data_IF_670951001715
#
_entry.id   IF_670951001715
#
_cell.length_a   1.000
_cell.length_b   1.000
_cell.length_c   1.000
_cell.angle_alpha   90.00
_cell.angle_beta   90.00
_cell.angle_gamma   90.00
#
_symmetry.space_group_name_H-M   'P 1'
#
loop_
_entity.id
_entity.type
_entity.pdbx_description
1 polymer ?
#
# COMPACT_ATOMS: atom_id res chain seq x y z
N UNK A 1 -18.77 -32.30 -7.35
CA UNK A 1 -18.85 -31.92 -8.61
C UNK A 1 -18.80 -30.54 -8.62
N UNK A 2 -19.95 -30.16 -9.44
CA UNK A 2 -20.81 -29.04 -9.34
C UNK A 2 -20.18 -27.90 -8.00
N UNK A 3 -20.11 -28.53 -7.07
CA UNK A 3 -19.94 -27.49 -5.81
C UNK A 3 -18.89 -27.64 -5.77
N UNK A 4 -17.84 -28.05 -6.41
CA UNK A 4 -16.35 -27.58 -6.53
C UNK A 4 -16.01 -26.45 -7.23
N UNK A 5 -16.58 -26.68 -8.59
CA UNK A 5 -16.65 -25.59 -9.57
C UNK A 5 -17.20 -24.03 -9.47
N UNK A 6 -18.41 -24.42 -8.43
CA UNK A 6 -19.21 -22.91 -7.69
C UNK A 6 -18.02 -22.20 -6.92
N UNK A 7 -17.97 -23.29 -6.29
CA UNK A 7 -16.43 -22.50 -4.97
C UNK A 7 -15.04 -21.98 -5.80
N UNK A 8 -14.76 -22.99 -6.34
CA UNK A 8 -13.45 -22.19 -7.11
C UNK A 8 -14.16 -20.86 -7.94
N UNK A 9 -15.13 -21.16 -8.84
CA UNK A 9 -15.86 -20.19 -9.35
C UNK A 9 -15.98 -18.34 -8.60
N UNK A 10 -16.10 -18.54 -7.22
CA UNK A 10 -16.63 -17.74 -6.05
C UNK A 10 -15.28 -17.20 -5.39
N UNK A 11 -14.42 -18.22 -5.27
CA UNK A 11 -13.08 -17.81 -4.73
C UNK A 11 -12.41 -17.17 -5.90
N UNK A 12 -12.22 -17.46 -7.59
CA UNK A 12 -11.33 -16.84 -8.27
C UNK A 12 -12.38 -15.78 -8.81
N UNK A 13 -13.42 -15.05 -8.58
CA UNK A 13 -14.12 -14.18 -8.91
C UNK A 13 -13.43 -12.91 -7.49
N UNK A 14 -13.40 -13.79 -6.62
CA UNK A 14 -12.98 -12.69 -5.43
C UNK A 14 -11.94 -12.48 -5.73
N UNK A 15 -10.47 -13.08 -6.10
CA UNK A 15 -9.26 -12.74 -6.67
C UNK A 15 -9.09 -11.74 -7.69
N UNK A 16 -10.03 -12.14 -8.93
CA UNK A 16 -9.84 -11.40 -9.65
C UNK A 16 -10.57 -10.14 -9.47
N UNK A 17 -11.60 -9.73 -8.61
CA UNK A 17 -12.30 -8.30 -8.28
C UNK A 17 -11.12 -7.16 -7.24
N UNK A 18 -10.77 -8.34 -6.64
CA UNK A 18 -9.73 -7.48 -4.95
C UNK A 18 -8.63 -7.67 -5.67
N UNK A 19 -7.94 -8.22 -6.42
CA UNK A 19 -6.59 -7.92 -7.15
C UNK A 19 -6.18 -7.28 -8.75
N UNK A 20 -6.78 -7.95 -9.38
CA UNK A 20 -6.78 -8.11 -10.94
C UNK A 20 -7.45 -6.97 -11.78
N UNK A 21 -8.80 -6.82 -11.56
CA UNK A 21 -9.45 -5.92 -11.70
C UNK A 21 -9.25 -4.38 -11.49
N UNK A 22 -8.97 -4.04 -10.21
CA UNK A 22 -7.90 -2.73 -9.77
C UNK A 22 -7.21 -2.14 -10.41
N UNK A 23 -6.11 -3.55 -11.00
CA UNK A 23 -5.21 -2.64 -11.75
C UNK A 23 -5.09 -2.76 -13.19
N UNK A 24 -6.25 -3.06 -13.92
CA UNK A 24 -6.72 -2.99 -15.25
C UNK A 24 -7.09 -1.35 -15.04
N UNK A 25 -8.31 -1.01 -14.24
CA UNK A 25 -9.02 0.20 -13.38
C UNK A 25 -8.73 1.06 -13.53
N UNK A 26 -7.37 1.36 -12.46
CA UNK A 26 -7.11 2.11 -12.40
C UNK A 26 -5.69 2.95 -13.54
N UNK A 27 -4.80 1.55 -14.37
CA UNK A 27 -4.00 1.64 -15.44
C UNK A 27 -5.34 2.74 -16.71
N UNK A 28 -6.17 1.89 -16.78
CA UNK A 28 -7.06 3.11 -18.18
C UNK A 28 -7.52 3.85 -17.54
N UNK A 29 -8.12 4.09 -16.32
CA UNK A 29 -8.41 5.78 -15.45
C UNK A 29 -6.91 6.69 -15.66
N UNK A 30 -5.67 5.93 -15.27
CA UNK A 30 -4.68 7.05 -15.33
C UNK A 30 -4.55 7.52 -16.82
N UNK A 31 -4.19 6.85 -17.80
CA UNK A 31 -4.30 7.09 -18.94
C UNK A 31 -5.13 8.30 -19.89
N UNK A 32 -6.42 7.74 -19.02
CA UNK A 32 -7.94 8.45 -19.51
C UNK A 32 -7.72 9.56 -19.28
N UNK A 33 -7.46 9.88 -17.84
CA UNK A 33 -7.59 11.30 -16.88
C UNK A 33 -6.01 12.11 -17.39
N UNK A 34 -5.13 11.88 -17.35
CA UNK A 34 -3.85 12.31 -17.44
C UNK A 34 -3.59 13.15 -18.46
N UNK A 35 -4.38 13.47 -19.69
CA UNK A 35 -4.43 14.82 -20.34
C UNK A 35 -5.56 15.65 -19.97
N UNK A 36 -6.33 15.84 -19.58
CA UNK A 36 -7.57 16.66 -19.20
C UNK A 36 -6.99 17.09 -17.19
N UNK A 37 -5.65 15.92 -16.86
CA UNK A 37 -5.41 16.73 -15.50
C UNK A 37 -3.89 17.30 -16.02
N UNK A 38 -3.03 16.73 -16.52
CA UNK A 38 -1.71 17.40 -16.84
C UNK A 38 -2.31 18.47 -17.32
N UNK A 39 -2.94 18.60 -18.88
CA UNK A 39 -3.03 19.91 -19.29
C UNK A 39 -2.06 20.04 -20.82
N UNK A 40 -1.10 21.31 -20.58
CA UNK A 40 -0.15 21.13 -21.31
C UNK A 40 1.08 20.50 -20.84
N UNK A 41 1.04 19.60 -19.73
CA UNK A 41 2.47 18.64 -19.55
C UNK A 41 2.20 17.61 -20.13
N UNK A 42 3.32 17.29 -21.13
CA UNK A 42 2.63 15.28 -22.08
C UNK A 42 3.34 14.40 -21.60
N UNK A 43 3.98 14.51 -20.26
CA UNK A 43 4.31 12.76 -19.62
C UNK A 43 3.15 12.54 -19.09
N UNK A 44 3.65 11.10 -20.17
CA UNK A 44 2.85 10.05 -19.88
C UNK A 44 2.98 8.85 -18.87
N UNK A 45 4.27 9.33 -18.32
CA UNK A 45 5.27 7.91 -17.08
C UNK A 45 4.33 8.19 -15.91
N UNK A 46 3.76 9.59 -15.49
CA UNK A 46 3.32 9.79 -14.69
C UNK A 46 1.81 8.84 -13.98
N UNK A 47 1.09 8.59 -14.89
CA UNK A 47 -0.16 7.87 -15.18
C UNK A 47 0.28 6.03 -14.36
N UNK A 48 1.42 5.43 -14.00
CA UNK A 48 1.72 4.93 -13.82
C UNK A 48 3.01 4.56 -12.91
N UNK A 49 3.24 6.19 -12.03
CA UNK A 49 4.03 5.83 -11.42
C UNK A 49 3.99 5.59 -10.05
N UNK A 50 4.67 5.59 -9.25
CA UNK A 50 4.51 4.95 -7.73
C UNK A 50 4.80 6.35 -6.75
N UNK A 51 4.61 7.18 -7.13
CA UNK A 51 4.22 8.72 -6.86
C UNK A 51 3.01 9.18 -5.99
N UNK A 52 3.15 9.13 -4.77
CA UNK A 52 2.44 9.58 -3.81
C UNK A 52 2.67 11.41 -3.38
N UNK A 53 1.70 11.93 -2.71
CA UNK A 53 1.74 13.47 -2.11
C UNK A 53 3.45 13.61 -1.70
N UNK A 54 3.67 12.97 -0.36
CA UNK A 54 4.74 13.05 0.30
C UNK A 54 5.96 13.15 -0.52
N UNK A 55 6.18 11.87 -1.54
CA UNK A 55 7.39 11.79 -2.32
C UNK A 55 7.43 12.96 -3.45
N UNK A 56 6.42 13.47 -3.95
CA UNK A 56 6.22 14.70 -4.89
C UNK A 56 6.46 15.97 -4.02
N UNK A 57 6.29 16.07 -2.87
CA UNK A 57 6.35 17.43 -2.17
C UNK A 57 8.02 17.58 -1.56
N UNK A 58 8.60 16.05 -1.33
CA UNK A 58 10.18 16.18 -1.33
C UNK A 58 10.43 15.99 -2.22
N UNK A 59 10.33 15.80 -3.54
CA UNK A 59 11.22 15.99 -4.76
C UNK A 59 11.11 17.39 -5.27
N UNK A 60 10.19 18.18 -5.16
CA UNK A 60 9.92 19.35 -5.39
C UNK A 60 10.67 20.37 -4.11
N UNK A 61 10.73 20.11 -3.62
CA UNK A 61 12.17 20.34 -2.04
C UNK A 61 13.41 20.69 -2.56
N UNK A 62 13.74 19.67 -3.04
CA UNK A 62 15.13 18.78 -2.93
C UNK A 62 15.75 19.25 -4.53
N UNK A 63 14.88 19.08 -5.56
CA UNK A 63 15.18 19.69 -7.05
C UNK A 63 15.19 21.17 -6.98
N UNK A 64 14.40 22.43 -6.36
CA UNK A 64 14.40 23.69 -6.34
C UNK A 64 15.83 24.26 -5.62
N UNK A 65 16.74 23.04 -4.35
CA UNK A 65 17.35 23.02 -3.88
C UNK A 65 18.80 23.30 -4.22
N UNK A 66 18.48 21.73 -5.18
CA UNK A 66 19.75 21.60 -6.19
C UNK A 66 20.40 22.44 -7.47
N UNK A 67 21.42 22.65 -7.67
CA UNK A 67 22.12 23.36 -8.40
C UNK A 67 23.14 21.96 -9.51
N UNK A 68 23.17 22.78 -10.66
CA UNK A 68 24.46 21.79 -11.22
C UNK A 68 24.70 22.17 -12.39
N UNK A 69 26.09 21.59 -12.72
CA UNK A 69 26.75 22.43 -14.72
C UNK A 69 25.73 21.60 -15.79
N UNK A 70 25.22 20.98 -15.44
CA UNK A 70 24.10 20.29 -16.63
C UNK A 70 23.22 19.43 -15.67
N UNK A 71 21.91 19.38 -16.48
CA UNK A 71 21.00 18.57 -16.29
C UNK A 71 21.29 16.86 -15.36
N UNK A 72 22.08 16.56 -15.84
CA UNK A 72 22.51 15.12 -15.02
C UNK A 72 23.07 15.37 -13.69
N UNK A 73 24.22 16.55 -13.78
CA UNK A 73 24.44 16.66 -12.55
C UNK A 73 23.50 17.29 -11.31
N UNK A 74 22.27 18.35 -12.04
CA UNK A 74 21.70 18.87 -11.05
C UNK A 74 20.54 17.34 -10.60
N UNK A 75 19.94 16.31 -11.55
CA UNK A 75 19.62 14.75 -11.28
C UNK A 75 19.76 14.45 -9.67
N UNK A 76 21.72 14.12 -10.36
CA UNK A 76 22.61 13.48 -8.88
C UNK A 76 22.66 14.51 -7.92
N UNK A 77 22.31 15.53 -8.54
CA UNK A 77 22.75 16.72 -6.71
C UNK A 77 21.00 16.69 -5.69
N UNK A 78 20.36 16.36 -6.56
CA UNK A 78 18.57 16.51 -5.99
C UNK A 78 18.58 15.22 -5.45
N UNK A 79 19.31 13.81 -5.81
CA UNK A 79 19.19 12.78 -5.36
C UNK A 79 20.25 12.28 -3.92
N UNK A 80 21.16 12.81 -4.44
CA UNK A 80 22.17 12.76 -3.94
C UNK A 80 21.37 13.57 -2.05
N UNK A 81 21.36 14.39 -2.06
CA UNK A 81 20.50 15.43 -0.96
C UNK A 81 19.40 15.17 -0.59
N UNK A 82 18.06 14.67 -1.42
CA UNK A 82 16.93 13.91 -0.87
C UNK A 82 17.42 12.60 0.26
N UNK A 83 18.44 11.66 -0.93
CA UNK A 83 18.77 10.38 0.37
C UNK A 83 19.58 10.84 1.34
N UNK A 84 20.42 11.65 0.90
CA UNK A 84 21.57 12.08 2.34
C UNK A 84 20.53 12.55 3.60
N UNK A 85 19.17 12.91 3.25
CA UNK A 85 18.32 13.04 4.49
C UNK A 85 17.81 12.20 5.05
N UNK A 86 17.81 11.17 4.71
CA UNK A 86 16.83 10.28 5.09
C UNK A 86 17.70 9.40 6.54
N UNK A 87 17.07 9.65 7.48
CA UNK A 87 17.11 8.56 9.01
C UNK A 87 16.08 7.68 8.86
N UNK A 88 16.59 6.29 8.84
CA UNK A 88 15.57 4.91 9.14
C UNK A 88 15.65 4.47 10.39
N UNK A 89 15.05 3.47 10.43
CA UNK A 89 15.57 2.18 12.03
C UNK A 89 15.83 1.29 11.74
N UNK A 90 16.94 0.57 12.09
CA UNK A 90 17.08 -0.45 11.99
C UNK A 90 17.45 -0.99 13.35
N UNK A 91 16.03 -1.46 14.56
CA UNK A 91 16.13 -2.33 15.72
C UNK A 91 14.91 -1.76 16.81
N UNK A 92 15.75 -1.18 17.74
CA UNK A 92 15.18 -0.30 18.79
C UNK A 92 15.96 1.18 18.68
N UNK A 93 14.87 2.10 18.52
CA UNK A 93 14.85 3.60 18.34
C UNK A 93 15.44 3.72 20.01
N UNK A 94 15.06 3.64 21.04
CA UNK A 94 15.43 4.32 22.16
C UNK A 94 17.15 3.70 22.33
N UNK A 95 17.79 2.42 21.72
CA UNK A 95 19.28 2.01 22.00
C UNK A 95 19.61 2.27 20.93
N UNK A 96 19.36 3.93 20.38
CA UNK A 96 20.26 3.86 19.04
C UNK A 96 20.46 3.53 17.47
N UNK A 97 19.17 2.81 17.88
CA UNK A 97 18.32 2.36 16.40
C UNK A 97 18.43 3.37 14.77
N UNK A 98 17.95 4.63 15.44
CA UNK A 98 17.65 5.36 14.11
C UNK A 98 19.33 5.78 14.07
N UNK A 99 19.58 5.74 12.58
CA UNK A 99 20.92 5.83 11.63
C UNK A 99 20.14 6.67 10.37
N UNK A 100 21.26 7.46 10.56
CA UNK A 100 21.08 8.73 9.27
C UNK A 100 21.73 8.14 7.93
N UNK A 101 21.21 8.26 6.90
CA UNK A 101 21.91 7.57 5.73
C UNK A 101 23.20 8.50 5.47
N UNK A 102 23.56 9.60 5.63
CA UNK A 102 24.51 10.45 5.68
C UNK A 102 25.69 9.70 5.84
N UNK A 103 25.54 9.43 7.49
CA UNK A 103 26.47 8.89 8.10
C UNK A 103 26.77 7.07 8.32
N UNK A 104 25.85 6.40 7.46
CA UNK A 104 25.91 5.50 6.52
C UNK A 104 26.97 5.40 5.61
N UNK A 105 27.02 6.24 4.73
CA UNK A 105 27.09 6.83 3.08
C UNK A 105 28.47 7.36 2.92
N UNK A 106 28.82 8.30 3.91
CA UNK A 106 29.80 8.40 3.73
C UNK A 106 31.19 8.24 3.30
N UNK A 107 31.29 9.26 2.03
CA UNK A 107 32.90 8.58 1.28
C UNK A 107 32.20 7.33 0.81
N UNK A 108 31.05 6.79 0.25
CA UNK A 108 30.83 5.73 -0.33
C UNK A 108 31.09 5.76 -1.90
N UNK A 109 32.04 5.79 -2.54
CA UNK A 109 32.24 6.22 -3.90
C UNK A 109 30.76 4.91 -4.35
N UNK A 110 30.67 3.86 -4.14
CA UNK A 110 29.84 3.02 -4.88
C UNK A 110 28.71 3.12 -4.78
N UNK A 111 28.21 4.04 -3.35
CA UNK A 111 26.89 4.84 -3.94
C UNK A 111 26.90 5.89 -4.34
N UNK A 112 27.61 6.88 -4.32
CA UNK A 112 27.65 8.08 -5.27
C UNK A 112 27.69 7.34 -6.60
N UNK A 113 28.34 6.48 -7.64
CA UNK A 113 28.32 5.78 -8.52
C UNK A 113 26.96 5.78 -8.90
N UNK A 114 26.60 4.62 -7.79
CA UNK A 114 25.15 4.33 -8.15
C UNK A 114 23.85 5.46 -8.60
N UNK A 115 24.05 6.20 -7.24
CA UNK A 115 23.46 7.73 -7.77
C UNK A 115 23.16 8.00 -9.40
N UNK A 116 24.73 8.33 -9.38
CA UNK A 116 24.91 8.98 -10.91
C UNK A 116 24.36 8.03 -12.24
N UNK A 117 24.69 6.74 -11.85
CA UNK A 117 23.94 5.84 -12.72
C UNK A 117 22.12 6.01 -12.80
N UNK A 118 21.67 6.36 -11.78
CA UNK A 118 20.88 6.80 -12.02
C UNK A 118 20.18 8.32 -12.15
N UNK A 119 21.00 8.97 -12.08
CA UNK A 119 20.42 10.01 -12.87
C UNK A 119 20.60 10.32 -14.16
N UNK A 120 21.76 9.61 -14.98
CA UNK A 120 22.11 9.11 -15.88
C UNK A 120 21.25 8.46 -16.88
N UNK A 121 20.36 7.60 -15.75
CA UNK A 121 19.50 6.91 -16.69
C UNK A 121 18.20 7.80 -16.58
N UNK A 122 17.91 8.81 -15.59
CA UNK A 122 16.96 9.73 -15.35
C UNK A 122 16.68 10.78 -16.61
N UNK A 123 17.83 11.52 -17.57
CA UNK A 123 18.07 12.20 -18.44
C UNK A 123 18.18 11.32 -19.45
N UNK A 124 18.02 10.01 -19.79
CA UNK A 124 17.82 9.33 -20.81
C UNK A 124 16.22 9.58 -22.53
N UNK A 125 16.34 9.45 -22.89
CA UNK A 125 15.05 9.43 -23.74
C UNK A 125 14.65 7.92 -23.62
N UNK A 126 15.31 6.97 -23.75
CA UNK A 126 15.04 5.67 -23.39
C UNK A 126 15.48 4.88 -21.96
N UNK A 127 14.76 5.23 -20.86
CA UNK A 127 15.24 5.39 -19.41
C UNK A 127 15.30 3.72 -19.24
N UNK A 128 15.86 2.83 -18.75
CA UNK A 128 15.71 1.33 -18.33
C UNK A 128 15.07 1.47 -17.64
N UNK A 129 14.13 0.46 -17.04
CA UNK A 129 12.93 0.19 -16.35
C UNK A 129 13.82 -0.24 -14.92
N UNK A 130 13.16 0.57 -13.85
CA UNK A 130 13.81 0.40 -12.95
C UNK A 130 14.76 1.18 -12.51
N UNK A 131 14.27 2.97 -12.55
CA UNK A 131 15.53 3.75 -12.02
C UNK A 131 16.37 3.58 -10.69
N UNK A 132 15.99 2.78 -10.15
CA UNK A 132 16.55 3.16 -8.56
C UNK A 132 17.00 1.48 -7.84
N UNK A 133 16.52 0.72 -8.88
CA UNK A 133 17.10 -0.30 -8.60
C UNK A 133 18.40 -1.17 -7.99
N UNK A 134 19.52 -0.84 -8.46
CA UNK A 134 20.62 -0.88 -8.32
C UNK A 134 21.03 0.33 -6.99
N UNK A 135 20.93 1.34 -6.81
CA UNK A 135 20.53 2.57 -5.43
C UNK A 135 20.02 1.84 -4.31
N UNK A 136 18.61 1.16 -4.44
CA UNK A 136 18.16 0.42 -3.53
C UNK A 136 18.97 -0.49 -2.75
N UNK A 137 18.99 -1.52 -3.71
CA UNK A 137 19.86 -2.51 -3.19
C UNK A 137 21.20 -2.22 -2.35
N UNK A 138 21.47 -1.15 -3.11
CA UNK A 138 22.93 -1.20 -2.20
C UNK A 138 22.95 -0.35 -1.21
N UNK A 139 21.56 0.82 -0.84
CA UNK A 139 21.24 1.08 -0.05
C UNK A 139 20.76 0.16 1.77
N UNK A 140 20.10 -0.94 0.79
CA UNK A 140 19.56 -2.24 1.95
C UNK A 140 20.89 -2.49 2.39
N UNK A 141 21.27 -3.58 1.42
CA UNK A 141 22.45 -4.12 1.80
C UNK A 141 23.50 -3.53 2.58
N UNK A 142 24.02 -2.37 2.45
CA UNK A 142 24.64 -1.88 3.39
C UNK A 142 24.16 -1.34 4.65
N UNK A 143 22.71 -0.04 4.42
CA UNK A 143 22.40 0.37 5.83
C UNK A 143 21.24 -0.38 6.02
N UNK A 144 21.20 -1.52 6.12
CA UNK A 144 20.08 -2.70 6.62
C UNK A 144 18.50 -1.86 6.60
N UNK A 145 17.86 -1.21 6.01
CA UNK A 145 16.74 -0.52 6.00
C UNK A 145 16.57 -0.44 4.88
N UNK A 146 14.79 -0.74 4.90
CA UNK A 146 13.77 -1.01 3.60
C UNK A 146 12.92 0.05 3.60
N UNK A 147 12.69 0.04 5.26
CA UNK A 147 11.13 0.30 6.01
C UNK A 147 11.54 1.40 7.01
N UNK A 148 10.17 2.05 7.73
CA UNK A 148 10.45 2.82 8.42
C UNK A 148 11.39 4.42 8.07
N UNK A 149 11.57 4.79 7.65
CA UNK A 149 12.29 5.91 6.85
C UNK A 149 11.79 7.60 7.23
N UNK A 150 12.25 8.29 7.44
CA UNK A 150 12.10 9.75 7.24
C UNK A 150 13.03 10.64 6.99
N UNK A 151 12.57 11.65 6.61
CA UNK A 151 13.29 12.37 6.41
C UNK A 151 13.56 13.51 7.69
N UNK A 152 14.91 13.82 7.89
CA UNK A 152 15.50 14.60 8.62
C UNK A 152 14.95 15.20 9.73
N UNK A 153 14.23 15.47 10.84
CA UNK A 153 13.25 16.88 11.05
C UNK A 153 11.54 16.79 10.81
N UNK A 154 11.50 16.05 10.59
CA UNK A 154 10.06 15.01 10.05
C UNK A 154 9.94 14.51 11.71
N UNK A 155 8.36 14.91 11.58
CA UNK A 155 8.17 14.04 13.09
C UNK A 155 7.45 12.61 13.12
N UNK A 156 7.01 12.07 11.47
CA UNK A 156 6.57 10.92 11.33
C UNK A 156 7.34 10.55 10.45
N UNK A 157 7.37 8.93 9.98
CA UNK A 157 8.03 7.87 9.30
C UNK A 157 7.09 8.14 8.24
N UNK A 158 7.95 8.48 6.81
CA UNK A 158 7.36 8.31 5.44
C UNK A 158 6.90 7.06 5.20
N UNK A 159 5.30 7.58 4.64
CA UNK A 159 4.49 6.28 3.85
C UNK A 159 4.51 5.14 3.23
N UNK A 160 6.04 5.57 2.77
CA UNK A 160 6.28 4.82 1.57
C UNK A 160 7.67 4.07 2.01
N UNK A 161 7.85 3.04 1.60
CA UNK A 161 9.39 1.81 1.84
C UNK A 161 10.12 3.10 0.74
N UNK A 162 11.29 2.68 0.94
CA UNK A 162 12.63 3.19 0.32
C UNK A 162 12.82 2.85 -1.40
N UNK A 163 12.16 1.69 -1.35
CA UNK A 163 12.03 1.17 -3.01
C UNK A 163 11.30 2.05 -3.49
N UNK A 164 10.01 2.64 -2.74
CA UNK A 164 8.72 3.32 -3.31
C UNK A 164 9.37 4.77 -3.53
N UNK A 165 10.40 5.08 -2.70
CA UNK A 165 10.61 6.59 -2.79
C UNK A 165 11.66 6.63 -4.02
N UNK A 166 12.77 5.83 -3.84
CA UNK A 166 13.36 5.46 -5.11
C UNK A 166 13.18 5.67 -6.52
N UNK A 167 12.08 4.43 -6.52
CA UNK A 167 11.54 4.75 -8.09
C UNK A 167 10.47 6.02 -7.98
N UNK A 168 9.80 5.79 -7.22
CA UNK A 168 9.08 7.59 -7.35
C UNK A 168 9.90 8.92 -7.60
N UNK A 169 11.13 9.09 -7.04
CA UNK A 169 11.90 9.71 -7.62
C UNK A 169 12.78 10.16 -9.02
N UNK A 170 12.93 8.69 -8.91
CA UNK A 170 13.11 8.64 -10.70
C UNK A 170 11.86 9.12 -11.36
N UNK A 171 10.91 8.17 -11.48
CA UNK A 171 9.45 8.96 -12.28
C UNK A 171 9.57 10.27 -12.34
N UNK A 172 9.22 11.15 -11.28
CA UNK A 172 9.02 12.35 -11.31
C UNK A 172 9.95 13.28 -11.97
N UNK A 173 11.72 12.90 -11.60
CA UNK A 173 12.62 14.11 -12.03
C UNK A 173 12.64 13.19 -13.81
N UNK A 174 12.47 12.15 -13.82
CA UNK A 174 12.59 12.04 -15.39
C UNK A 174 11.48 12.77 -16.20
N UNK A 175 9.91 12.67 -15.43
CA UNK A 175 8.79 13.50 -16.10
C UNK A 175 9.53 15.34 -15.96
N UNK A 176 10.04 15.80 -15.02
CA UNK A 176 11.23 17.02 -15.03
C UNK A 176 11.71 17.10 -16.16
N UNK A 177 12.16 16.16 -16.66
CA UNK A 177 13.17 16.37 -17.90
C UNK A 177 12.47 16.08 -18.82
N UNK A 178 11.92 15.64 -19.35
CA UNK A 178 10.82 15.47 -20.77
C UNK A 178 10.32 16.69 -20.72
N UNK A 179 9.69 17.08 -19.72
CA UNK A 179 9.36 18.49 -20.10
C UNK A 179 9.79 19.71 -19.82
N UNK A 180 11.30 19.46 -20.08
CA UNK A 180 12.65 20.47 -20.78
C UNK A 180 12.57 21.76 -19.66
N UNK A 181 13.18 22.34 -21.27
CA UNK A 181 13.12 24.01 -20.64
C UNK A 181 11.92 24.76 -20.53
N UNK A 182 10.46 24.17 -20.21
CA UNK A 182 9.19 24.22 -19.74
C UNK A 182 9.59 24.49 -18.17
N UNK A 183 9.82 23.77 -17.56
CA UNK A 183 10.12 23.10 -16.38
C UNK A 183 11.06 23.67 -15.56
N UNK A 184 12.29 24.54 -15.87
CA UNK A 184 13.20 25.48 -15.33
C UNK A 184 12.64 26.68 -14.56
N UNK A 185 11.41 27.26 -14.89
CA UNK A 185 10.98 28.23 -13.92
C UNK A 185 10.05 27.72 -13.01
N UNK A 186 10.72 28.08 -11.67
CA UNK A 186 10.12 26.94 -11.03
C UNK A 186 8.20 27.87 -10.17
N UNK A 187 7.84 28.56 -10.93
CA UNK A 187 6.94 28.26 -11.06
C UNK A 187 6.08 27.49 -11.88
N UNK A 188 6.71 27.22 -13.58
CA UNK A 188 6.32 25.69 -14.29
C UNK A 188 6.79 24.70 -13.43
N UNK A 189 7.63 24.43 -12.67
CA UNK A 189 7.79 23.02 -12.13
C UNK A 189 7.01 22.96 -10.79
N UNK A 190 6.65 23.91 -9.89
CA UNK A 190 5.58 24.21 -9.19
C UNK A 190 3.92 23.63 -9.61
N UNK A 191 3.98 23.97 -11.02
CA UNK A 191 2.37 23.45 -11.45
C UNK A 191 2.65 22.41 -11.94
N UNK A 192 3.89 21.81 -12.63
CA UNK A 192 3.82 20.47 -13.19
C UNK A 192 3.50 19.30 -12.06
N UNK A 193 3.98 19.69 -10.49
CA UNK A 193 4.36 18.81 -9.60
C UNK A 193 2.93 18.73 -9.35
N UNK A 194 1.98 20.29 -8.89
CA UNK A 194 0.48 20.35 -8.40
C UNK A 194 -0.02 19.21 -9.32
N UNK A 195 0.01 19.37 -10.59
CA UNK A 195 -0.94 18.99 -11.68
C UNK A 195 -0.63 17.40 -11.49
N UNK A 196 0.48 16.57 -11.51
CA UNK A 196 1.11 15.21 -10.78
C UNK A 196 0.37 14.60 -9.81
N UNK A 197 -0.11 15.73 -8.75
CA UNK A 197 -0.55 15.57 -7.50
C UNK A 197 -1.95 15.59 -7.69
N UNK A 198 -2.63 16.34 -8.54
CA UNK A 198 -4.07 16.09 -8.91
C UNK A 198 -4.29 14.83 -9.04
N UNK A 199 -3.14 14.06 -10.22
CA UNK A 199 -3.47 12.99 -11.46
C UNK A 199 -3.15 11.83 -9.95
N UNK A 200 -2.75 12.04 -9.48
CA UNK A 200 -2.65 10.51 -8.24
C UNK A 200 -3.98 10.86 -7.65
N UNK A 201 -3.88 11.67 -7.05
CA UNK A 201 -5.75 11.90 -6.28
C UNK A 201 -7.22 11.89 -7.10
N UNK A 202 -6.53 12.24 -8.35
CA UNK A 202 -8.27 12.04 -9.46
C UNK A 202 -8.20 10.46 -9.57
N UNK A 203 -6.97 9.92 -10.09
CA UNK A 203 -6.92 8.67 -10.28
C UNK A 203 -7.60 7.72 -9.14
N UNK A 204 -6.64 8.14 -8.37
CA UNK A 204 -7.70 7.14 -7.06
C UNK A 204 -9.01 7.26 -6.46
N UNK A 205 -9.52 8.61 -6.59
CA UNK A 205 -10.55 8.76 -6.62
C UNK A 205 -11.73 8.33 -7.09
N UNK A 206 -11.22 8.29 -8.55
CA UNK A 206 -11.83 7.52 -9.81
C UNK A 206 -11.91 5.78 -9.93
N UNK A 207 -10.97 5.82 -9.40
CA UNK A 207 -10.75 4.29 -8.83
C UNK A 207 -11.31 3.45 -8.50
N UNK A 208 -11.23 4.26 -7.24
CA UNK A 208 -12.39 3.45 -5.94
C UNK A 208 -13.76 3.80 -6.39
N UNK A 209 -14.29 4.83 -6.94
CA UNK A 209 -15.44 5.15 -7.35
C UNK A 209 -16.11 4.07 -8.29
N UNK A 210 -15.26 3.65 -9.38
CA UNK A 210 -15.01 2.21 -10.11
C UNK A 210 -15.42 0.86 -9.00
N UNK A 211 -14.08 0.72 -8.58
CA UNK A 211 -13.67 -0.41 -7.95
C UNK A 211 -15.01 -1.16 -6.85
N UNK A 212 -15.03 0.20 -6.23
CA UNK A 212 -16.26 -0.53 -5.16
C UNK A 212 -17.59 -0.57 -5.33
N UNK A 213 -17.81 -0.18 -6.30
CA UNK A 213 -19.36 -0.70 -7.39
C UNK A 213 -19.22 -2.05 -7.51
N UNK A 214 -18.27 -2.21 -8.21
CA UNK A 214 -17.99 -3.45 -8.56
C UNK A 214 -17.77 -4.72 -7.91
N UNK A 215 -16.98 -4.39 -6.73
CA UNK A 215 -17.05 -5.38 -5.59
C UNK A 215 -18.04 -5.61 -5.11
N UNK A 216 -19.19 -4.64 -4.88
CA UNK A 216 -20.06 -4.60 -4.53
C UNK A 216 -21.15 -5.50 -5.46
N UNK A 217 -21.39 -5.76 -6.72
CA UNK A 217 -21.72 -6.19 -7.95
C UNK A 217 -21.10 -7.39 -7.56
N UNK A 218 -20.37 -8.33 -7.38
CA UNK A 218 -19.66 -9.72 -7.67
C UNK A 218 -20.31 -9.93 -6.90
N UNK A 219 -21.07 -10.60 -5.72
CA UNK A 219 -21.98 -11.67 -5.26
C UNK A 219 -23.12 -11.61 -6.02
N UNK A 220 -23.88 -10.75 -6.36
CA UNK A 220 -25.45 -10.44 -6.94
C UNK A 220 -24.92 -11.43 -8.75
N UNK A 221 -23.81 -10.80 -8.95
CA UNK A 221 -23.52 -11.31 -10.24
C UNK A 221 -23.46 -12.89 -9.96
N UNK A 222 -22.62 -13.80 -9.70
CA UNK A 222 -21.93 -14.91 -9.10
C UNK A 222 -23.44 -15.56 -8.72
N UNK A 223 -23.96 -14.88 -8.38
CA UNK A 223 -25.87 -15.34 -8.02
C UNK A 223 -25.93 -15.65 -9.33
N UNK A 224 -26.74 -15.04 -10.31
CA UNK A 224 -26.72 -15.08 -11.35
C UNK A 224 -26.26 -16.01 -12.16
N UNK A 225 -24.90 -16.28 -12.14
CA UNK A 225 -24.39 -16.95 -12.88
C UNK A 225 -24.74 -18.28 -12.62
N UNK A 226 -24.47 -18.67 -11.30
CA UNK A 226 -24.73 -20.10 -10.56
C UNK A 226 -26.72 -20.11 -11.40
N UNK A 227 -27.41 -19.34 -10.91
CA UNK A 227 -28.81 -19.33 -11.13
C UNK A 227 -28.95 -20.31 -12.82
N UNK A 228 -27.89 -19.37 -13.50
CA UNK A 228 -27.91 -19.47 -15.14
C UNK A 228 -27.34 -20.84 -15.44
N UNK A 229 -25.93 -21.06 -14.85
CA UNK A 229 -26.25 -22.70 -14.93
C UNK A 229 -26.18 -23.56 -14.06
N UNK A 230 -27.20 -23.64 -12.95
CA UNK A 230 -27.51 -24.61 -12.34
C UNK A 230 -28.88 -24.47 -11.84
N UNK A 231 -29.98 -23.85 -12.09
CA UNK A 231 -30.99 -23.63 -12.53
C UNK A 231 -31.77 -23.50 -10.89
N UNK A 232 -30.57 -23.26 -10.04
CA UNK A 232 -31.48 -22.89 -8.71
C UNK A 232 -30.27 -21.53 -8.37
N UNK A 233 -31.93 -21.10 -7.86
CA UNK A 233 -32.16 -19.77 -6.94
C UNK A 233 -30.80 -19.61 -5.62
N UNK A 234 -30.21 -19.15 -5.37
CA UNK A 234 -29.05 -18.40 -4.21
C UNK A 234 -27.71 -19.72 -3.96
N UNK A 235 -27.37 -19.88 -2.60
CA UNK A 235 -26.34 -20.67 -2.69
C UNK A 235 -26.66 -22.35 -2.86
N UNK A 236 -25.84 -23.59 -2.91
CA UNK A 236 -26.03 -24.64 -3.45
C UNK A 236 -26.47 -25.03 -1.98
N UNK A 237 -27.41 -25.64 -1.88
CA UNK A 237 -27.80 -26.46 -0.59
C UNK A 237 -27.60 -28.24 -1.21
N UNK A 238 -26.44 -28.44 -0.15
CA UNK A 238 -26.16 -29.77 -0.61
C UNK A 238 -26.94 -30.62 0.13
N UNK A 239 -27.85 -30.70 0.86
CA UNK A 239 -28.85 -31.81 1.56
C UNK A 239 -30.37 -31.68 1.47
N UNK A 240 -31.02 -30.37 1.21
CA UNK A 240 -32.20 -30.44 1.01
C UNK A 240 -32.66 -29.76 -0.01
N UNK A 241 -33.76 -30.27 -0.97
CA UNK A 241 -34.45 -29.94 -1.80
C UNK A 241 -35.65 -29.23 -1.74
N UNK A 242 -36.04 -28.71 -0.62
CA UNK A 242 -36.89 -27.60 -0.32
C UNK A 242 -36.62 -26.47 -0.03
N UNK A 243 -36.70 -25.23 -1.11
CA UNK A 243 -36.40 -24.22 -0.63
C UNK A 243 -37.25 -23.54 0.31
N UNK A 244 -36.63 -22.99 1.36
CA UNK A 244 -37.31 -22.40 2.59
C UNK A 244 -37.67 -21.14 2.44
N UNK A 245 -38.93 -20.76 2.40
CA UNK A 245 -39.36 -19.54 1.58
C UNK A 245 -39.85 -18.93 2.93
N UNK A 246 -38.78 -17.47 3.03
CA UNK A 246 -39.10 -17.07 4.53
C UNK A 246 -40.18 -16.34 4.33
N UNK A 247 -41.31 -16.52 5.70
CA UNK A 247 -42.04 -16.04 5.83
C UNK A 247 -42.18 -14.16 6.02
N UNK A 248 -42.93 -13.30 6.43
CA UNK A 248 -42.97 -11.90 6.32
C UNK A 248 -42.01 -11.60 7.68
N UNK A 249 -42.17 -12.29 8.61
CA UNK A 249 -41.33 -11.40 10.25
C UNK A 249 -39.92 -11.91 10.09
N UNK A 250 -39.79 -13.24 9.31
CA UNK A 250 -38.34 -14.40 9.37
C UNK A 250 -37.48 -12.75 7.95
N UNK A 251 -38.07 -12.58 7.23
CA UNK A 251 -37.56 -11.35 6.24
C UNK A 251 -37.03 -10.61 7.31
N UNK A 252 -38.08 -9.62 7.89
CA UNK A 252 -38.00 -8.40 8.57
C UNK A 252 -36.99 -8.77 9.49
N UNK A 253 -36.80 -9.39 10.17
CA UNK A 253 -35.60 -9.99 11.30
C UNK A 253 -34.95 -10.53 10.07
N UNK A 254 -34.50 -11.24 9.46
CA UNK A 254 -33.02 -11.37 8.38
C UNK A 254 -32.96 -9.84 8.06
N UNK A 255 -33.61 -8.56 7.63
CA UNK A 255 -33.72 -7.79 7.32
C UNK A 255 -32.67 -6.63 8.37
N UNK A 256 -32.86 -6.60 9.73
CA UNK A 256 -32.59 -6.35 10.71
C UNK A 256 -31.32 -6.30 11.24
N UNK A 257 -30.64 -7.77 11.25
CA UNK A 257 -29.75 -8.51 11.57
C UNK A 257 -28.65 -8.32 10.19
N UNK A 258 -28.94 -7.87 9.07
CA UNK A 258 -28.09 -7.22 7.96
C UNK A 258 -27.46 -5.89 8.23
N UNK A 259 -28.42 -5.30 8.57
CA UNK A 259 -28.26 -4.10 9.01
C UNK A 259 -27.54 -3.74 10.38
N UNK A 260 -27.54 -4.89 11.09
CA UNK A 260 -26.51 -4.93 11.86
C UNK A 260 -25.05 -5.50 11.25
N UNK A 261 -24.67 -6.43 10.57
CA UNK A 261 -23.56 -7.45 10.06
C UNK A 261 -22.91 -6.50 9.27
N UNK A 262 -23.79 -5.95 8.01
CA UNK A 262 -22.73 -4.95 7.31
C UNK A 262 -22.21 -3.84 7.86
N UNK A 263 -22.68 -2.98 8.60
CA UNK A 263 -21.92 -1.90 9.13
C UNK A 263 -20.90 -2.53 10.09
N UNK A 264 -21.23 -3.51 10.82
CA UNK A 264 -20.26 -4.26 11.99
C UNK A 264 -18.88 -4.84 10.60
N UNK A 265 -19.19 -5.51 9.28
CA UNK A 265 -17.11 -5.51 8.73
C UNK A 265 -17.02 -4.65 8.22
N UNK A 266 -17.65 -3.42 7.70
CA UNK A 266 -17.20 -1.63 7.75
C UNK A 266 -16.46 -1.18 8.91
N UNK A 267 -16.96 -1.92 10.26
CA UNK A 267 -16.73 -1.10 11.07
C UNK A 267 -14.83 -2.21 11.34
N UNK A 268 -15.13 -2.98 11.40
CA UNK A 268 -13.61 -4.08 11.49
C UNK A 268 -12.41 -3.34 10.73
N UNK A 269 -13.12 -3.29 8.76
CA UNK A 269 -12.28 -2.69 8.65
C UNK A 269 -11.49 -1.17 8.29
N UNK A 270 -12.65 -0.65 9.54
CA UNK A 270 -11.69 0.71 9.55
C UNK A 270 -11.08 0.42 10.91
N UNK A 271 -11.14 -0.41 11.93
CA UNK A 271 -10.48 -0.49 12.90
C UNK A 271 -9.39 -0.74 12.40
N UNK A 272 -8.99 -1.72 11.60
CA UNK A 272 -7.54 -1.95 10.80
C UNK A 272 -7.26 -1.14 10.16
N UNK A 273 -7.72 -0.18 9.68
CA UNK A 273 -7.11 0.76 8.57
C UNK A 273 -6.01 1.93 9.92
N UNK A 274 -7.53 2.52 11.00
CA UNK A 274 -6.86 3.28 12.13
C UNK A 274 -5.92 2.84 12.90
N UNK A 275 -5.35 1.26 13.12
CA UNK A 275 -4.29 0.78 14.10
C UNK A 275 -2.94 1.33 13.11
N UNK A 276 -3.01 1.34 12.10
CA UNK A 276 -1.79 1.70 10.95
C UNK A 276 -1.46 3.08 11.02
N UNK A 277 -1.05 4.08 10.45
CA UNK A 277 -0.94 5.56 10.20
C UNK A 277 -1.71 6.05 9.51
N UNK A 278 -3.21 6.20 10.21
CA UNK A 278 -4.57 7.07 9.46
C UNK A 278 -4.02 8.19 8.47
N UNK A 279 -4.25 8.00 7.33
CA UNK A 279 -3.71 9.66 6.43
C UNK A 279 -4.73 9.63 5.52
N UNK A 280 -5.35 10.56 5.14
CA UNK A 280 -6.25 10.65 3.86
C UNK A 280 -4.95 10.00 2.58
N UNK A 281 -3.60 10.14 2.27
CA UNK A 281 -2.63 9.41 1.68
C UNK A 281 -3.05 7.99 1.52
N UNK A 282 -3.77 7.26 2.50
CA UNK A 282 -3.26 6.04 2.64
C UNK A 282 -4.89 5.44 1.15
N UNK A 283 -5.83 6.41 0.66
CA UNK A 283 -6.51 6.28 -0.16
C UNK A 283 -5.87 6.20 -1.83
N UNK A 284 -4.39 6.74 -2.02
CA UNK A 284 -3.88 7.02 -2.77
C UNK A 284 -3.36 5.77 -3.67
N UNK A 285 -3.66 5.67 -5.05
CA UNK A 285 -3.35 4.40 -5.15
C UNK A 285 -1.36 4.66 -5.75
N UNK A 286 -0.50 3.67 -5.45
CA UNK A 286 0.72 3.88 -5.62
C UNK A 286 0.94 2.92 -6.87
N UNK A 287 1.25 3.46 -7.92
CA UNK A 287 1.51 2.67 -9.04
C UNK A 287 -0.22 2.15 -9.68
N UNK A 288 -0.06 1.10 -10.21
CA UNK A 288 -1.19 0.52 -10.45
C UNK A 288 -1.97 -1.11 -9.81
N UNK A 289 -1.57 -1.10 -8.95
CA UNK A 289 -1.77 -2.20 -7.92
C UNK A 289 -2.57 -1.38 -6.70
N UNK A 290 -3.72 -2.38 -6.09
CA UNK A 290 -3.77 -1.61 -4.97
C UNK A 290 -3.02 -1.68 -3.37
N UNK A 291 -2.74 -0.71 -3.25
CA UNK A 291 -2.05 -1.03 -1.11
C UNK A 291 -2.38 -1.91 -0.72
N UNK A 292 -2.22 -1.62 0.40
CA UNK A 292 -3.01 -2.84 1.73
C UNK A 292 -4.09 -2.28 2.05
N UNK A 293 -4.22 -0.12 2.37
CA UNK A 293 -5.53 0.31 3.00
C UNK A 293 -6.17 -0.29 1.42
N UNK A 294 -6.14 -0.06 0.29
CA UNK A 294 -7.11 -0.24 -0.39
C UNK A 294 -8.07 -1.82 -0.48
N UNK A 295 -6.59 -2.68 -0.39
CA UNK A 295 -7.33 -3.89 -0.69
C UNK A 295 -7.96 -3.84 0.99
N UNK A 296 -7.77 -3.80 1.92
CA UNK A 296 -9.06 -3.08 3.05
C UNK A 296 -10.51 -3.03 2.67
N UNK A 297 -10.23 -2.19 2.13
CA UNK A 297 -11.84 -1.33 1.44
C UNK A 297 -12.29 -2.23 0.38
N UNK A 298 -11.73 -2.73 -0.50
CA UNK A 298 -12.07 -3.35 -1.77
C UNK A 298 -12.64 -4.76 -0.74
N UNK A 299 -12.09 -5.23 -0.09
CA UNK A 299 -12.54 -6.92 0.27
C UNK A 299 -13.56 -6.45 1.89
N UNK A 300 -13.80 -5.12 2.65
CA UNK A 300 -14.96 -5.16 3.17
C UNK A 300 -16.15 -5.13 2.11
N UNK A 301 -15.73 -4.12 0.81
CA UNK A 301 -17.13 -3.89 0.53
C UNK A 301 -18.10 -5.52 -0.55
N UNK A 302 -16.35 -6.10 -0.66
CA UNK A 302 -16.84 -7.78 -0.91
C UNK A 302 -17.49 -8.47 -0.40
N UNK A 303 -17.02 -8.31 0.82
CA UNK A 303 -17.44 -9.04 2.51
C UNK A 303 -19.12 -8.20 2.59
N UNK A 304 -19.57 -7.39 2.93
CA UNK A 304 -20.32 -6.47 2.97
C UNK A 304 -21.92 -6.65 1.86
N UNK A 305 -21.22 -7.29 0.31
CA UNK A 305 -21.77 -7.42 -0.26
C UNK A 305 -22.68 -9.17 -0.03
N UNK A 306 -21.55 -9.63 0.11
CA UNK A 306 -21.99 -11.79 0.64
C UNK A 306 -22.82 -11.77 1.67
N UNK A 307 -22.59 -10.58 2.79
CA UNK A 307 -23.81 -10.46 4.09
C UNK A 307 -25.09 -9.69 3.25
N UNK A 308 -25.22 -9.05 2.98
CA UNK A 308 -26.13 -7.81 2.05
C UNK A 308 -26.99 -9.12 1.37
N UNK A 309 -26.44 -10.30 0.49
CA UNK A 309 -27.37 -11.07 -0.24
C UNK A 309 -27.34 -12.40 0.42
N UNK A 310 -26.90 -12.76 1.65
CA UNK A 310 -28.09 -13.66 2.08
C UNK A 310 -29.08 -14.01 2.28
N UNK A 311 -29.80 -15.19 2.37
CA UNK A 311 -31.06 -15.88 1.53
C UNK A 311 -31.76 -16.13 3.15
N UNK A 312 -31.14 -16.37 4.20
CA UNK A 312 -31.43 -16.95 5.12
C UNK A 312 -30.46 -16.52 6.03
N UNK A 313 -31.12 -16.57 7.82
CA UNK A 313 -30.32 -16.13 8.97
C UNK A 313 -29.10 -17.50 9.11
N UNK A 314 -29.06 -18.38 8.76
CA UNK A 314 -28.12 -19.33 8.86
C UNK A 314 -26.98 -18.53 7.90
N UNK A 315 -27.16 -18.38 6.44
CA UNK A 315 -26.32 -18.00 5.80
C UNK A 315 -25.64 -16.76 5.74
N UNK A 316 -26.54 -15.77 6.58
CA UNK A 316 -25.80 -14.94 6.98
C UNK A 316 -24.70 -14.81 8.83
N UNK A 317 -25.56 -15.57 9.52
CA UNK A 317 -24.40 -15.91 10.33
C UNK A 317 -22.91 -16.92 10.03
N UNK A 318 -23.16 -17.70 8.94
CA UNK A 318 -21.97 -18.28 8.78
C UNK A 318 -20.83 -17.36 7.65
N UNK A 319 -21.91 -16.78 6.72
CA UNK A 319 -20.76 -15.79 5.94
C UNK A 319 -20.32 -14.48 6.98
N UNK A 320 -21.02 -13.98 8.12
CA UNK A 320 -20.46 -12.99 8.59
C UNK A 320 -19.67 -13.35 9.61
N UNK A 321 -19.38 -14.98 10.16
CA UNK A 321 -18.30 -15.37 11.29
C UNK A 321 -17.36 -16.17 10.13
N UNK A 322 -17.68 -16.04 9.07
CA UNK A 322 -16.50 -16.44 7.92
C UNK A 322 -15.48 -15.42 7.43
N UNK A 323 -16.24 -14.35 7.14
CA UNK A 323 -16.22 -13.04 6.49
C UNK A 323 -14.91 -12.10 7.24
N UNK A 324 -15.68 -11.46 8.52
CA UNK A 324 -14.86 -11.41 9.99
C UNK A 324 -13.72 -12.02 10.57
N UNK A 325 -13.89 -13.29 10.54
CA UNK A 325 -12.41 -13.91 10.58
C UNK A 325 -11.44 -14.24 9.67
N UNK A 326 -12.21 -14.17 8.46
CA UNK A 326 -10.69 -14.03 7.35
C UNK A 326 -10.47 -12.85 7.45
N UNK A 327 -11.02 -11.80 7.39
CA UNK A 327 -10.82 -10.41 7.44
C UNK A 327 -9.71 -10.10 8.65
N UNK A 328 -10.16 -10.66 9.44
CA UNK A 328 -9.45 -10.85 10.99
C UNK A 328 -7.72 -10.69 10.99
N UNK A 329 -7.74 -12.08 9.89
CA UNK A 329 -6.87 -12.85 10.16
C UNK A 329 -5.49 -12.47 9.20
N UNK A 330 -6.32 -11.81 7.86
CA UNK A 330 -5.32 -11.33 6.83
C UNK A 330 -4.78 -9.88 7.20
N UNK A 331 -5.94 -9.18 7.91
CA UNK A 331 -6.04 -7.86 8.33
C UNK A 331 -5.11 -7.39 9.71
N UNK A 332 -5.12 -8.19 10.90
CA UNK A 332 -5.35 -7.74 12.12
C UNK A 332 -3.80 -9.19 12.84
N UNK A 333 -4.92 -10.68 12.65
CA UNK A 333 -4.22 -11.09 13.43
C UNK A 333 -2.65 -11.73 12.56
N UNK A 334 -2.47 -11.55 11.49
CA UNK A 334 -1.03 -12.49 10.85
C UNK A 334 0.02 -11.15 11.13
N UNK A 335 -0.45 -10.08 11.17
CA UNK A 335 0.98 -8.93 11.88
C UNK A 335 1.29 -9.14 13.18
N UNK A 336 0.68 -9.61 14.27
CA UNK A 336 0.39 -9.48 15.80
C UNK A 336 0.65 -10.82 15.60
N UNK A 337 0.70 -11.93 15.14
CA UNK A 337 0.96 -13.06 15.63
C UNK A 337 3.03 -13.20 15.30
N UNK A 338 3.25 -12.77 14.06
CA UNK A 338 4.22 -12.25 13.57
C UNK A 338 4.94 -11.54 14.22
N UNK A 339 4.84 -10.63 14.58
CA UNK A 339 5.36 -9.49 15.71
C UNK A 339 5.89 -10.73 17.06
N UNK A 340 4.60 -11.13 17.48
CA UNK A 340 5.13 -11.87 18.67
C UNK A 340 6.00 -12.96 18.64
N UNK A 341 5.88 -13.64 17.60
CA UNK A 341 6.84 -14.75 17.22
C UNK A 341 8.44 -14.00 17.27
N UNK A 342 8.59 -12.91 16.38
CA UNK A 342 9.58 -12.14 16.48
C UNK A 342 9.87 -11.85 17.82
N UNK A 343 9.49 -11.20 18.39
CA UNK A 343 9.50 -10.31 19.83
C UNK A 343 9.96 -11.63 20.75
N UNK A 344 9.58 -12.89 20.91
CA UNK A 344 9.98 -14.17 21.64
C UNK A 344 11.13 -14.66 21.14
N UNK A 345 11.22 -14.55 19.92
CA UNK A 345 12.89 -15.02 19.30
C UNK A 345 13.55 -13.67 19.64
N UNK A 346 13.61 -12.53 19.63
CA UNK A 346 14.80 -11.65 20.15
C UNK A 346 15.28 -11.39 21.61
N UNK A 347 13.84 -11.83 22.16
CA UNK A 347 13.75 -11.83 23.93
C UNK A 347 14.64 -12.73 24.25
N UNK A 348 14.67 -14.15 23.59
CA UNK A 348 15.29 -15.08 23.98
C UNK A 348 17.08 -15.22 23.67
N UNK A 349 17.04 -14.45 22.70
CA UNK A 349 18.87 -13.99 22.70
C UNK A 349 19.52 -14.85 21.55
N UNK A 350 18.53 -15.67 21.08
CA UNK A 350 19.02 -16.54 19.14
C UNK A 350 19.88 -15.35 19.01
N UNK A 351 21.01 -15.77 19.25
CA UNK A 351 22.68 -15.04 18.21
C UNK A 351 22.14 -13.77 17.31
N UNK A 352 21.80 -12.71 18.42
CA UNK A 352 21.52 -11.05 17.85
C UNK A 352 21.02 -11.13 16.72
N UNK A 353 19.93 -12.03 16.26
CA UNK A 353 19.01 -11.63 15.36
C UNK A 353 18.19 -10.58 15.86
N UNK A 354 17.98 -9.63 15.38
CA UNK A 354 16.55 -8.62 15.35
C UNK A 354 15.47 -8.68 13.79
N UNK A 355 15.07 -9.03 14.42
CA UNK A 355 13.46 -8.88 13.16
C UNK A 355 12.65 -8.18 13.10
N UNK A 356 13.08 -7.16 14.31
CA UNK A 356 12.26 -6.21 14.32
C UNK A 356 12.13 -4.85 15.04
N UNK A 357 11.33 -3.86 14.25
CA UNK A 357 11.70 -2.62 14.07
C UNK A 357 10.84 -1.81 15.02
N UNK A 358 11.72 -1.47 16.77
CA UNK A 358 10.57 -0.63 17.72
C UNK A 358 10.89 0.80 17.57
N UNK A 359 9.87 1.28 17.06
CA UNK A 359 9.49 2.83 16.48
C UNK A 359 9.68 3.77 17.64
N UNK A 360 9.22 3.73 19.06
CA UNK A 360 8.86 4.25 19.90
C UNK A 360 8.89 3.64 21.28
N UNK A 361 9.41 4.22 22.66
CA UNK A 361 9.06 3.33 23.51
C UNK A 361 8.02 3.86 24.56
N UNK A 362 7.12 2.82 25.33
CA UNK A 362 5.98 3.40 26.11
C UNK A 362 5.86 4.18 26.49
N UNK A 363 5.33 5.18 27.63
CA UNK A 363 5.08 6.26 28.87
C UNK A 363 5.47 5.52 29.84
N UNK A 364 6.64 5.72 30.53
CA UNK A 364 7.09 5.84 31.68
C UNK A 364 5.57 4.92 32.80
N UNK A 365 5.46 4.14 33.87
CA UNK A 365 4.41 3.79 34.35
C UNK A 365 2.88 3.61 33.39
N UNK A 366 3.43 2.92 32.16
CA UNK A 366 2.22 2.24 31.17
C UNK A 366 1.69 1.13 31.47
N UNK A 367 0.16 0.90 32.36
CA UNK A 367 -0.57 -0.27 32.60
C UNK A 367 -0.01 -1.50 31.36
N UNK A 368 -0.41 -2.60 31.72
CA UNK A 368 -0.44 -3.50 30.89
C UNK A 368 -1.06 -3.33 29.30
N UNK A 369 -2.01 -2.93 29.53
CA UNK A 369 -2.71 -2.53 28.10
C UNK A 369 -2.84 -1.58 27.64
N UNK A 370 -1.89 -0.70 27.76
CA UNK A 370 -1.23 0.63 27.18
C UNK A 370 0.08 0.05 26.56
N UNK A 371 0.93 -0.88 27.63
CA UNK A 371 2.00 -1.41 26.95
C UNK A 371 1.89 -2.61 25.47
N UNK A 372 0.83 -3.38 25.57
CA UNK A 372 0.41 -4.03 24.56
C UNK A 372 0.03 -2.92 23.21
N UNK A 373 -1.04 -2.45 23.66
CA UNK A 373 -1.40 -1.47 22.82
C UNK A 373 -0.21 -0.42 22.20
N UNK A 374 0.82 0.15 22.88
CA UNK A 374 1.76 0.57 22.45
C UNK A 374 2.37 -0.58 21.43
N UNK A 375 3.24 -1.42 22.17
CA UNK A 375 3.76 -2.50 21.54
C UNK A 375 3.33 -2.65 20.07
N UNK A 376 2.14 -3.12 19.78
CA UNK A 376 1.17 -3.66 18.95
C UNK A 376 1.04 -1.96 17.48
N UNK A 377 1.46 -0.91 18.06
CA UNK A 377 1.25 0.21 16.97
C UNK A 377 2.65 0.65 16.79
N UNK A 378 3.76 0.24 17.95
CA UNK A 378 4.98 0.90 17.75
C UNK A 378 6.23 -0.18 17.35
N UNK A 379 5.57 -1.81 16.98
CA UNK A 379 6.65 -2.37 16.86
C UNK A 379 6.43 -2.69 14.99
N UNK A 380 7.57 -3.20 14.28
CA UNK A 380 7.11 -3.68 12.70
C UNK A 380 8.27 -4.40 12.92
N UNK A 381 7.71 -5.47 11.51
CA UNK A 381 8.69 -6.20 11.31
C UNK A 381 9.53 -6.15 10.49
N UNK A 382 10.68 -6.20 10.57
CA UNK A 382 11.76 -5.71 9.14
C UNK A 382 11.18 -6.71 8.00
N UNK A 383 11.16 -6.38 7.20
CA UNK A 383 10.91 -6.48 5.63
C UNK A 383 12.34 -7.40 4.70
N UNK A 384 10.99 -8.18 3.93
CA UNK A 384 11.94 -9.39 3.53
C UNK A 384 13.39 -8.66 3.16
N UNK A 385 13.27 -7.66 2.21
CA UNK A 385 14.44 -6.97 1.98
C UNK A 385 15.76 -6.68 3.38
N UNK A 386 15.64 -6.48 4.40
CA UNK A 386 16.06 -5.69 5.82
C UNK A 386 16.54 -7.36 6.42
N UNK A 387 15.81 -8.39 5.92
CA UNK A 387 16.26 -9.56 7.02
C UNK A 387 17.25 -10.19 5.54
N UNK A 388 16.59 -10.20 4.26
CA UNK A 388 17.95 -11.06 3.39
C UNK A 388 18.92 -10.18 3.17
N UNK A 389 19.15 -8.66 3.30
CA UNK A 389 20.50 -8.16 3.67
C UNK A 389 21.37 -8.64 4.84
N UNK A 390 20.64 -8.57 6.13
CA UNK A 390 21.11 -9.61 7.65
C UNK A 390 22.02 -10.62 7.14
N UNK A 391 20.78 -11.76 6.51
CA UNK A 391 21.64 -12.89 6.46
C UNK A 391 23.01 -12.55 4.92
N UNK A 392 22.91 -11.53 4.32
CA UNK A 392 24.22 -11.78 3.50
C UNK A 392 25.45 -11.20 4.06
N UNK A 393 24.75 -10.39 5.64
CA UNK A 393 26.05 -9.97 6.06
C UNK A 393 26.60 -10.61 7.00
N UNK A 394 25.83 -11.84 7.36
CA UNK A 394 26.02 -12.98 8.67
C UNK A 394 27.14 -13.85 7.65
#
# INVERSE_FOLDING_TARGET
ILGGFEALGREGSGLLINCIIPSFVVYGLAKVLQKPVMGMFKDSSLANSWANSDTIDQVEKYYKAASGANKEDRMFNTLKSMFDDLEGVDGDVSKGGLKRFRDIFANDDQYTQALRNMAKNIVSDKPTKGYASEVYQYMVQKGGIAENIRFIGDKGFFSSSLSHLCESAGDLLHGVHKEGDKVLDPSLLSQYLTKARNLVNVKSVAGLAVIIPLAIAAQPINRWITHKMAGKKGAPIYNDDKEHVLNEDEKKKLTAKKFVAVPAMWAVAGLSMLMDRPSLKMFQFKNIFPTMDQARIISAATFSSRLAAAEDGNELAENTIRDIATFSSFYFLGDYVAKGVATAIENNNVDGIKLINRLKDPKEGANVFERFWHWAKHTKMKSTDELSAIADSA
#
